data_IF_588935879715
#
_entry.id   IF_588935879715
#
_cell.length_a   1.000
_cell.length_b   1.000
_cell.length_c   1.000
_cell.angle_alpha   90.00
_cell.angle_beta   90.00
_cell.angle_gamma   90.00
#
_symmetry.space_group_name_H-M   'P 1'
#
loop_
_entity.id
_entity.type
_entity.pdbx_description
1 polymer ?
#
# COMPACT_ATOMS: atom_id res chain seq x y z
N UNK A 1 -70.38 40.44 -34.17
CA UNK A 1 -69.12 39.21 -34.21
C UNK A 1 -68.71 38.61 -32.92
N UNK A 2 -69.31 37.23 -33.29
CA UNK A 2 -69.63 36.28 -31.66
C UNK A 2 -68.27 35.58 -31.83
N UNK A 3 -67.31 35.55 -30.48
CA UNK A 3 -66.65 34.51 -30.41
C UNK A 3 -66.74 33.36 -29.38
N UNK A 4 -66.05 32.40 -30.51
CA UNK A 4 -67.04 30.92 -29.89
C UNK A 4 -65.57 30.44 -28.82
N UNK A 5 -65.64 30.05 -27.66
CA UNK A 5 -64.89 29.83 -26.50
C UNK A 5 -65.07 28.29 -27.27
N UNK A 6 -63.62 27.71 -27.67
CA UNK A 6 -63.23 26.14 -27.53
C UNK A 6 -62.78 25.79 -25.87
N UNK A 7 -63.73 24.70 -25.62
CA UNK A 7 -63.63 24.36 -24.17
C UNK A 7 -62.39 22.80 -24.39
N UNK A 8 -61.31 22.92 -23.88
CA UNK A 8 -60.17 21.56 -23.95
C UNK A 8 -60.79 20.99 -22.60
N UNK A 9 -60.75 19.54 -22.73
CA UNK A 9 -60.50 19.01 -21.51
C UNK A 9 -59.01 18.57 -21.11
N UNK A 10 -59.03 18.82 -19.67
CA UNK A 10 -58.05 18.40 -18.50
C UNK A 10 -57.93 16.80 -19.05
N UNK A 11 -56.32 15.91 -19.28
CA UNK A 11 -56.67 14.81 -18.84
C UNK A 11 -56.00 14.45 -18.04
N UNK A 12 -56.57 14.04 -16.96
CA UNK A 12 -55.85 13.82 -15.83
C UNK A 12 -54.91 12.35 -16.21
N UNK A 13 -53.18 12.58 -15.98
CA UNK A 13 -52.53 11.39 -16.22
C UNK A 13 -51.94 11.00 -14.47
N UNK A 14 -52.95 10.33 -14.34
CA UNK A 14 -52.28 9.52 -12.97
C UNK A 14 -51.18 8.58 -13.48
N UNK A 15 -49.82 9.38 -12.90
CA UNK A 15 -48.56 8.36 -13.32
C UNK A 15 -47.91 7.95 -12.21
N UNK A 16 -48.22 6.81 -12.62
CA UNK A 16 -47.91 5.22 -11.08
C UNK A 16 -46.31 5.42 -11.19
N UNK A 17 -45.79 6.67 -10.04
CA UNK A 17 -44.33 6.03 -9.88
C UNK A 17 -43.98 4.53 -9.30
N UNK A 18 -43.38 3.69 -10.56
CA UNK A 18 -43.05 2.74 -10.12
C UNK A 18 -41.95 2.76 -8.95
N UNK A 19 -42.51 2.04 -7.42
CA UNK A 19 -41.38 1.19 -6.83
C UNK A 19 -40.48 0.15 -7.21
N UNK A 20 -39.81 0.69 -8.33
CA UNK A 20 -38.39 -0.81 -8.96
C UNK A 20 -37.19 -0.79 -8.59
N UNK A 21 -37.15 -0.03 -7.72
CA UNK A 21 -35.53 0.32 -7.26
C UNK A 21 -35.02 -1.26 -6.37
N UNK A 22 -35.86 -2.11 -5.22
CA UNK A 22 -35.82 -2.93 -4.52
C UNK A 22 -35.80 -4.08 -5.10
N UNK A 23 -36.89 -4.15 -5.96
CA UNK A 23 -36.53 -6.26 -6.70
C UNK A 23 -35.28 -6.71 -7.43
N UNK A 24 -34.70 -5.77 -8.44
CA UNK A 24 -33.69 -6.15 -9.12
C UNK A 24 -32.27 -6.68 -8.45
N UNK A 25 -32.03 -5.70 -6.92
CA UNK A 25 -30.75 -5.99 -6.08
C UNK A 25 -31.13 -7.31 -4.98
N UNK A 26 -32.38 -7.80 -5.30
CA UNK A 26 -32.71 -9.29 -4.12
C UNK A 26 -32.57 -9.96 -5.10
N UNK A 27 -32.89 -9.68 -6.31
CA UNK A 27 -32.41 -11.34 -7.10
C UNK A 27 -31.61 -11.60 -7.28
N UNK A 28 -30.18 -10.44 -7.47
CA UNK A 28 -29.06 -10.43 -7.76
C UNK A 28 -28.27 -11.02 -6.47
N UNK A 29 -28.23 -10.44 -5.74
CA UNK A 29 -28.07 -10.61 -3.96
C UNK A 29 -28.91 -11.53 -2.52
N UNK A 30 -29.53 -12.41 -2.95
CA UNK A 30 -30.22 -13.75 -2.13
C UNK A 30 -30.14 -13.12 -0.98
N UNK A 31 -28.51 -12.94 -0.27
CA UNK A 31 -28.00 -13.11 0.95
C UNK A 31 -27.83 -11.69 1.36
N UNK A 32 -28.34 -10.66 0.46
CA UNK A 32 -27.70 -9.19 1.01
C UNK A 32 -26.56 -8.49 0.59
N UNK A 33 -26.11 -7.63 1.09
CA UNK A 33 -24.65 -6.98 1.17
C UNK A 33 -23.59 -6.77 2.07
N UNK A 34 -22.37 -6.74 1.60
CA UNK A 34 -21.11 -6.75 2.50
C UNK A 34 -20.57 -6.01 1.94
N UNK A 35 -19.78 -5.26 2.83
CA UNK A 35 -18.83 -3.69 2.97
C UNK A 35 -17.31 -4.08 2.85
N UNK A 36 -17.13 -3.53 2.27
CA UNK A 36 -15.00 -3.21 2.50
C UNK A 36 -14.56 -2.62 2.19
N UNK A 37 -13.97 -1.51 3.40
CA UNK A 37 -13.74 -0.49 3.45
C UNK A 37 -11.94 -0.38 3.14
N UNK A 38 -11.84 0.46 2.36
CA UNK A 38 -10.26 0.87 2.16
C UNK A 38 -9.97 2.32 2.70
N UNK A 39 -8.58 2.50 3.28
CA UNK A 39 -8.22 3.64 3.28
C UNK A 39 -7.00 4.07 3.30
N UNK A 40 -6.45 4.93 2.53
CA UNK A 40 -5.24 5.30 2.43
C UNK A 40 -4.98 6.88 1.68
N UNK A 41 -4.32 7.33 1.66
CA UNK A 41 -3.64 8.77 0.99
C UNK A 41 -4.47 8.47 -0.55
N UNK A 42 -5.71 9.85 -0.60
CA UNK A 42 -5.91 10.02 -2.02
C UNK A 42 -5.82 11.60 -2.47
N UNK A 43 -4.63 11.95 -1.79
CA UNK A 43 -4.69 13.48 -2.30
C UNK A 43 -2.90 13.68 -2.18
N UNK A 44 -2.80 14.87 -2.45
CA UNK A 44 -1.31 15.28 -3.22
C UNK A 44 -0.47 14.07 -3.71
N UNK A 45 0.96 13.80 -3.38
CA UNK A 45 2.10 13.16 -4.49
C UNK A 45 1.63 11.45 -4.15
N UNK A 46 0.43 11.22 -3.13
CA UNK A 46 0.20 10.02 -3.27
C UNK A 46 -1.35 9.87 -3.65
N UNK A 47 -2.09 10.61 -4.74
CA UNK A 47 -2.91 10.26 -5.37
C UNK A 47 -2.91 9.43 -6.08
N UNK A 48 -2.03 9.67 -6.69
CA UNK A 48 -1.74 8.08 -8.10
C UNK A 48 -1.54 6.91 -8.02
N UNK A 49 -0.80 6.79 -6.36
CA UNK A 49 -0.90 5.38 -6.16
C UNK A 49 -2.05 5.11 -4.84
N UNK A 50 -2.63 6.05 -4.64
CA UNK A 50 -4.07 5.46 -3.78
C UNK A 50 -4.89 5.37 -4.99
N UNK A 51 -5.11 5.98 -5.82
CA UNK A 51 -6.16 5.23 -7.15
C UNK A 51 -5.80 4.72 -7.79
N UNK A 52 -4.41 4.02 -7.73
CA UNK A 52 -3.98 2.23 -8.16
C UNK A 52 -4.16 1.59 -7.41
N UNK A 53 -4.29 1.46 -5.93
CA UNK A 53 -4.43 0.53 -5.15
C UNK A 53 -6.04 0.36 -5.03
N UNK A 54 -6.70 1.49 -5.75
CA UNK A 54 -8.58 1.06 -4.80
C UNK A 54 -8.75 0.64 -6.50
N UNK A 55 -7.53 0.48 -7.85
CA UNK A 55 -8.24 -0.05 -8.83
C UNK A 55 -7.95 -1.17 -8.82
N UNK A 56 -7.05 -1.77 -7.85
CA UNK A 56 -6.55 -3.12 -8.09
C UNK A 56 -7.99 -3.56 -6.77
N UNK A 57 -8.42 -3.11 -5.85
CA UNK A 57 -9.43 -3.64 -5.07
C UNK A 57 -10.60 -3.72 -6.01
N UNK A 58 -10.75 -2.79 -6.56
CA UNK A 58 -12.11 -2.77 -7.60
C UNK A 58 -11.95 -3.96 -8.51
N UNK A 59 -10.90 -3.99 -9.59
CA UNK A 59 -10.36 -5.21 -10.39
C UNK A 59 -10.60 -6.50 -9.69
N UNK A 60 -10.43 -6.75 -8.20
CA UNK A 60 -10.65 -7.86 -7.60
C UNK A 60 -12.43 -8.44 -7.24
N UNK A 61 -13.24 -7.30 -7.38
CA UNK A 61 -14.33 -7.23 -7.11
C UNK A 61 -15.23 -7.62 -7.94
N UNK A 62 -14.45 -7.16 -9.62
CA UNK A 62 -15.08 -7.38 -10.49
C UNK A 62 -14.93 -8.28 -11.48
N UNK A 63 -14.08 -9.11 -11.59
CA UNK A 63 -13.87 -10.27 -11.39
C UNK A 63 -14.97 -11.43 -11.15
N UNK A 64 -15.71 -11.06 -10.31
CA UNK A 64 -16.51 -11.48 -9.34
C UNK A 64 -18.32 -11.22 -9.98
N UNK A 65 -18.04 -10.33 -10.33
CA UNK A 65 -19.19 -9.49 -11.06
C UNK A 65 -20.04 -8.91 -9.98
N UNK A 66 -19.60 -8.68 -8.70
CA UNK A 66 -19.57 -8.13 -7.45
C UNK A 66 -20.45 -8.70 -6.92
N UNK A 67 -20.51 -9.84 -6.97
CA UNK A 67 -21.70 -10.94 -6.20
C UNK A 67 -20.58 -12.71 -5.62
N UNK A 68 -20.39 -12.33 -4.37
CA UNK A 68 -19.42 -13.48 -4.05
C UNK A 68 -20.80 -14.47 -2.77
N UNK A 69 -20.75 -15.89 -3.19
CA UNK A 69 -21.23 -16.92 -2.42
C UNK A 69 -22.85 -16.11 -2.17
N UNK A 70 -23.69 -15.37 -3.56
CA UNK A 70 -24.90 -14.64 -2.83
C UNK A 70 -24.71 -13.17 -2.18
N UNK A 71 -24.16 -12.67 -1.67
CA UNK A 71 -24.27 -12.04 -0.98
C UNK A 71 -23.18 -10.39 -2.60
N UNK A 72 -23.99 -9.17 -2.71
CA UNK A 72 -23.23 -8.08 -3.03
C UNK A 72 -21.77 -7.80 -2.30
N UNK A 73 -20.93 -7.44 -3.10
CA UNK A 73 -19.53 -6.84 -2.60
C UNK A 73 -19.80 -4.96 -3.14
N UNK A 74 -20.02 -4.23 -1.63
CA UNK A 74 -19.75 -2.55 -2.09
C UNK A 74 -18.39 -2.57 -1.76
N UNK A 75 -17.48 -1.50 -2.32
CA UNK A 75 -16.27 -1.01 -1.98
C UNK A 75 -16.53 0.46 -1.71
N UNK A 76 -16.42 1.08 0.07
CA UNK A 76 -16.24 2.05 0.54
C UNK A 76 -14.78 2.58 0.75
N UNK A 77 -14.39 3.41 -0.41
CA UNK A 77 -13.67 4.26 -0.13
C UNK A 77 -13.02 5.17 0.50
N UNK A 78 -12.35 5.07 1.50
CA UNK A 78 -11.97 6.78 2.08
C UNK A 78 -10.52 6.74 2.36
N UNK A 79 -10.44 7.97 2.48
CA UNK A 79 -9.25 8.90 2.16
C UNK A 79 -8.33 9.06 3.62
N UNK A 80 -7.16 8.96 3.80
CA UNK A 80 -6.79 9.27 5.11
C UNK A 80 -5.80 10.35 5.23
N UNK A 81 -5.76 10.92 4.20
CA UNK A 81 -4.93 11.86 3.95
C UNK A 81 -5.70 13.76 4.60
N UNK A 82 -5.31 14.30 5.55
CA UNK A 82 -6.12 15.58 6.46
C UNK A 82 -5.43 16.67 4.77
N UNK A 83 -7.05 17.17 4.59
CA UNK A 83 -7.06 17.92 3.96
C UNK A 83 -5.99 19.35 4.14
N UNK A 84 -5.02 19.59 4.67
CA UNK A 84 -4.30 20.28 5.22
C UNK A 84 -3.08 20.62 4.53
N UNK A 85 -2.51 18.76 4.31
CA UNK A 85 -1.36 18.33 4.59
C UNK A 85 -1.35 17.69 3.07
N UNK A 86 -2.38 17.38 3.01
CA UNK A 86 -2.47 16.38 1.43
C UNK A 86 -1.75 14.88 1.72
N UNK A 87 -1.40 14.79 3.25
CA UNK A 87 -0.88 13.48 4.08
C UNK A 87 -1.36 12.48 4.27
N UNK A 88 -1.28 11.41 4.73
CA UNK A 88 -1.82 10.51 5.62
C UNK A 88 -1.83 11.17 7.31
N UNK A 89 -3.05 10.97 8.15
CA UNK A 89 -3.12 11.64 9.46
C UNK A 89 -3.86 10.74 10.04
N UNK A 90 -3.09 10.51 11.41
CA UNK A 90 -3.21 9.85 12.49
C UNK A 90 -4.93 9.94 12.91
N UNK A 91 -5.07 11.02 12.87
CA UNK A 91 -6.84 11.27 13.52
C UNK A 91 -8.12 11.06 12.44
N UNK A 92 -7.39 11.25 11.17
CA UNK A 92 -8.50 11.09 9.73
C UNK A 92 -8.45 9.54 9.47
N UNK A 93 -7.49 8.44 9.92
CA UNK A 93 -7.23 7.25 9.91
C UNK A 93 -8.14 6.63 11.13
N UNK A 94 -7.92 7.18 12.46
CA UNK A 94 -9.14 6.48 13.51
C UNK A 94 -10.56 6.95 13.41
N UNK A 95 -10.68 7.88 12.60
CA UNK A 95 -12.16 8.30 12.33
C UNK A 95 -12.90 7.26 11.18
N UNK A 96 -11.73 7.05 9.67
CA UNK A 96 -12.20 5.73 9.18
C UNK A 96 -12.40 4.88 9.63
N UNK A 97 -11.30 4.15 10.71
CA UNK A 97 -11.93 2.69 11.37
C UNK A 97 -12.56 2.97 12.07
N UNK A 98 -13.03 3.85 13.02
CA UNK A 98 -14.31 3.81 13.73
C UNK A 98 -15.11 3.61 12.68
N UNK A 99 -15.40 4.32 11.59
CA UNK A 99 -16.29 4.34 10.40
C UNK A 99 -16.57 3.56 9.91
N UNK A 100 -16.04 2.70 9.75
CA UNK A 100 -16.23 0.95 9.34
C UNK A 100 -16.38 -0.36 10.01
N UNK A 101 -15.69 0.08 11.49
CA UNK A 101 -16.25 -0.73 12.67
C UNK A 101 -17.98 -0.36 13.05
N UNK A 102 -18.12 0.68 12.79
CA UNK A 102 -19.47 1.12 13.08
C UNK A 102 -20.74 0.36 12.01
N UNK A 103 -20.27 0.23 10.95
CA UNK A 103 -20.99 -0.27 9.42
C UNK A 103 -21.49 -1.52 10.10
N UNK A 104 -22.49 -2.02 10.33
CA UNK A 104 -23.04 -3.34 10.50
C UNK A 104 -23.07 -4.17 9.31
N UNK A 105 -23.11 -3.50 7.69
CA UNK A 105 -22.26 -4.50 7.13
C UNK A 105 -20.98 -4.44 6.25
N UNK A 106 -19.73 -3.93 7.35
CA UNK A 106 -18.59 -3.91 6.85
C UNK A 106 -17.81 -5.12 8.01
N UNK A 107 -17.18 -6.06 6.53
CA UNK A 107 -16.67 -6.94 7.54
C UNK A 107 -14.86 -7.04 7.59
N UNK A 108 -14.70 -6.47 6.58
CA UNK A 108 -12.75 -6.07 6.14
C UNK A 108 -12.64 -4.77 6.00
N UNK A 109 -11.57 -3.97 6.90
CA UNK A 109 -11.17 -3.23 6.49
C UNK A 109 -9.56 -3.67 5.78
N UNK A 110 -9.60 -2.35 4.29
CA UNK A 110 -8.37 -2.68 3.87
C UNK A 110 -7.84 -1.31 4.02
N UNK A 111 -6.23 -1.98 3.90
CA UNK A 111 -5.50 -0.69 4.07
C UNK A 111 -4.28 -0.95 5.19
N UNK A 112 -3.26 -0.23 5.59
CA UNK A 112 -3.83 1.68 4.99
C UNK A 112 -1.98 1.31 3.88
N UNK A 113 -1.73 2.40 3.53
CA UNK A 113 -0.43 2.50 2.32
C UNK A 113 0.72 2.79 3.69
N UNK A 114 0.21 3.68 4.74
CA UNK A 114 1.43 4.03 5.65
C UNK A 114 1.73 3.19 7.14
N UNK A 115 2.75 2.75 7.19
CA UNK A 115 2.66 1.83 8.41
C UNK A 115 2.00 2.69 9.74
N UNK A 116 2.54 4.08 9.95
CA UNK A 116 1.83 4.78 11.18
C UNK A 116 0.42 5.07 10.97
N UNK A 117 -0.38 4.93 9.82
CA UNK A 117 -1.74 4.88 10.29
C UNK A 117 -2.17 3.64 10.08
N UNK A 118 -1.37 2.43 9.74
CA UNK A 118 -2.09 0.94 10.12
C UNK A 118 -1.57 0.76 11.57
N UNK A 119 -1.03 1.21 12.30
CA UNK A 119 -0.23 1.49 13.86
C UNK A 119 -1.58 2.10 14.28
N UNK A 120 -2.26 2.46 13.76
CA UNK A 120 -3.99 3.62 14.42
C UNK A 120 -5.14 2.54 14.25
N UNK A 121 -5.19 2.10 13.10
CA UNK A 121 -6.56 1.22 12.36
C UNK A 121 -6.56 -0.06 13.16
N UNK A 122 -4.74 -0.75 12.94
CA UNK A 122 -4.78 -2.11 13.78
C UNK A 122 -5.71 -2.67 15.12
N UNK A 123 -5.36 -1.48 15.93
CA UNK A 123 -6.32 -2.01 17.60
C UNK A 123 -7.91 -1.50 17.39
N UNK A 124 -7.78 -0.66 16.23
CA UNK A 124 -10.01 -0.75 16.24
C UNK A 124 -10.36 -1.12 15.46
N UNK A 125 -9.47 -2.13 14.63
CA UNK A 125 -10.32 -3.28 13.54
C UNK A 125 -9.81 -4.13 14.51
N UNK A 126 -9.10 -4.61 15.54
CA UNK A 126 -8.62 -6.01 16.45
C UNK A 126 -9.76 -5.81 17.10
N UNK A 127 -9.93 -4.93 17.74
CA UNK A 127 -11.26 -5.15 19.03
C UNK A 127 -12.89 -5.29 18.21
N UNK A 128 -12.92 -4.87 17.10
CA UNK A 128 -14.23 -4.98 16.27
C UNK A 128 -13.95 -6.66 15.69
N UNK A 129 -13.20 -7.77 15.93
CA UNK A 129 -12.94 -8.62 15.42
C UNK A 129 -12.53 -8.92 13.82
N UNK A 130 -12.65 -7.48 13.29
CA UNK A 130 -12.14 -7.23 11.62
C UNK A 130 -11.31 -7.85 11.05
N UNK A 131 -10.96 -8.29 10.18
CA UNK A 131 -9.90 -8.69 9.35
C UNK A 131 -9.70 -7.02 8.78
N UNK A 132 -7.98 -6.93 8.87
CA UNK A 132 -7.52 -5.71 7.96
C UNK A 132 -6.20 -6.40 7.34
N UNK A 133 -6.50 -5.90 6.07
CA UNK A 133 -5.32 -6.57 5.12
C UNK A 133 -4.76 -5.44 4.23
N UNK A 134 -3.61 -5.63 4.18
CA UNK A 134 -2.74 -4.06 3.50
C UNK A 134 -2.02 -4.78 2.40
N UNK A 135 -1.98 -3.73 0.77
CA UNK A 135 -1.21 -4.23 0.08
C UNK A 135 0.41 -3.64 0.54
N UNK A 136 0.31 -2.67 0.98
CA UNK A 136 1.41 -1.92 1.20
C UNK A 136 2.49 -1.39 2.42
N UNK A 137 1.72 -1.89 3.05
CA UNK A 137 2.59 -1.84 4.85
C UNK A 137 3.36 -2.70 5.26
N UNK A 138 4.87 -2.70 5.40
CA UNK A 138 5.56 -3.54 5.49
C UNK A 138 6.69 -3.40 6.74
N UNK A 139 6.23 -2.02 7.84
CA UNK A 139 7.12 -1.97 8.88
C UNK A 139 7.08 -3.48 9.56
N UNK A 140 7.71 -4.20 10.29
CA UNK A 140 7.69 -5.48 10.75
C UNK A 140 6.83 -5.56 11.97
N UNK A 141 7.07 -4.28 13.16
CA UNK A 141 6.44 -4.72 14.06
C UNK A 141 5.17 -4.72 14.31
N UNK A 142 4.33 -4.43 13.09
CA UNK A 142 3.06 -4.61 13.20
C UNK A 142 2.42 -5.97 13.31
N UNK A 143 3.54 -7.27 12.95
CA UNK A 143 2.60 -8.49 13.11
C UNK A 143 3.38 -9.67 13.82
N UNK A 144 5.10 -8.89 13.65
CA UNK A 144 6.13 -9.94 14.26
C UNK A 144 6.74 -9.48 15.28
N UNK A 145 8.03 -9.89 16.36
CA UNK A 145 8.82 -9.20 17.17
C UNK A 145 10.21 -9.32 16.42
N UNK A 146 10.23 -9.21 14.95
CA UNK A 146 11.63 -9.53 14.49
C UNK A 146 11.57 -8.03 13.88
N UNK A 147 12.92 -7.01 14.61
CA UNK A 147 12.63 -5.76 13.90
C UNK A 147 11.23 -4.40 14.18
N UNK A 148 10.81 -5.51 15.55
CA UNK A 148 10.04 -4.51 16.05
C UNK A 148 10.24 -3.72 17.35
N UNK A 149 9.69 -2.76 18.16
CA UNK A 149 9.94 -1.97 18.87
C UNK A 149 9.07 -2.39 20.66
N UNK A 150 9.86 -2.61 21.46
CA UNK A 150 9.37 -2.98 22.19
C UNK A 150 7.65 -2.96 22.73
N UNK A 151 7.05 -4.41 23.18
CA UNK A 151 6.12 -4.88 22.95
C UNK A 151 4.74 -4.69 21.98
N UNK A 152 5.58 -4.63 21.13
CA UNK A 152 5.19 -5.03 19.58
C UNK A 152 5.23 -6.47 19.19
N UNK A 153 4.06 -6.88 18.56
CA UNK A 153 3.23 -6.78 17.83
C UNK A 153 2.35 -6.34 19.02
N UNK A 154 2.11 -7.13 20.27
CA UNK A 154 0.76 -6.71 21.55
C UNK A 154 0.11 -6.05 21.16
N UNK A 155 0.78 -4.64 21.31
CA UNK A 155 0.15 -3.72 21.64
C UNK A 155 -0.94 -2.96 20.47
N UNK A 156 -0.82 -3.81 19.34
CA UNK A 156 -1.87 -3.57 18.58
C UNK A 156 -3.31 -4.66 18.16
N UNK A 157 -2.82 -5.85 18.92
CA UNK A 157 -3.87 -6.97 19.14
C UNK A 157 -4.51 -6.58 20.54
N UNK A 158 -5.31 -6.01 20.95
CA UNK A 158 -5.85 -6.28 22.51
C UNK A 158 -6.63 -7.05 22.74
N UNK A 159 -7.53 -7.70 21.64
CA UNK A 159 -8.19 -8.81 22.12
C UNK A 159 -7.08 -10.28 22.05
N UNK A 160 -5.96 -10.21 21.61
CA UNK A 160 -4.76 -11.28 21.66
C UNK A 160 -4.75 -12.11 20.11
N UNK A 161 -5.87 -11.33 19.06
CA UNK A 161 -6.09 -12.41 17.75
C UNK A 161 -5.55 -11.77 16.63
N UNK A 162 -4.82 -12.60 16.00
CA UNK A 162 -3.98 -11.83 14.96
C UNK A 162 -5.49 -11.32 13.81
N UNK A 163 -5.68 -10.28 13.66
CA UNK A 163 -6.50 -9.56 12.72
C UNK A 163 -5.68 -8.69 11.58
N UNK A 164 -4.63 -8.84 11.43
CA UNK A 164 -3.84 -8.23 10.37
C UNK A 164 -2.99 -8.94 9.78
N UNK A 165 -2.83 -9.00 8.16
CA UNK A 165 -2.43 -9.64 7.33
C UNK A 165 -1.65 -8.89 6.24
N UNK A 166 -0.54 -9.10 5.53
CA UNK A 166 0.07 -8.56 4.69
C UNK A 166 0.07 -9.37 3.47
N UNK A 167 -0.36 -9.37 2.07
CA UNK A 167 0.18 -10.28 0.85
C UNK A 167 1.31 -10.01 -0.07
N UNK A 168 2.29 -9.21 1.07
CA UNK A 168 3.57 -8.16 0.60
C UNK A 168 4.47 -8.53 1.69
N UNK A 169 5.87 -9.12 1.38
CA UNK A 169 7.28 -9.22 2.05
C UNK A 169 6.99 -7.80 3.15
N UNK A 170 8.01 -8.27 4.12
CA UNK A 170 8.20 -7.32 5.38
C UNK A 170 9.40 -6.90 5.10
N UNK A 171 9.45 -5.69 5.58
CA UNK A 171 10.79 -4.76 5.86
C UNK A 171 12.22 -5.48 6.94
N UNK A 172 11.99 -6.28 7.67
CA UNK A 172 13.07 -7.47 7.94
C UNK A 172 13.92 -8.03 7.34
N UNK A 173 12.84 -8.22 5.72
CA UNK A 173 13.79 -9.04 4.69
C UNK A 173 14.55 -7.86 3.67
N UNK A 174 13.44 -6.92 3.10
CA UNK A 174 13.48 -5.90 2.59
C UNK A 174 14.97 -5.14 2.37
N UNK A 175 15.11 -4.56 4.13
CA UNK A 175 16.04 -3.95 4.40
C UNK A 175 17.42 -4.98 4.71
N UNK A 176 17.54 -5.98 5.09
CA UNK A 176 18.55 -7.01 4.81
C UNK A 176 19.17 -6.83 3.67
N UNK A 177 17.93 -7.10 2.77
CA UNK A 177 18.90 -7.54 1.18
C UNK A 177 19.25 -6.24 0.86
N UNK A 178 18.60 -4.57 1.07
CA UNK A 178 19.35 -3.74 0.60
C UNK A 178 20.71 -3.33 1.30
N UNK A 179 21.22 -3.92 2.02
CA UNK A 179 22.30 -3.86 2.54
C UNK A 179 23.23 -4.74 2.17
N UNK A 180 23.17 -6.15 2.31
CA UNK A 180 23.70 -6.42 1.01
C UNK A 180 23.95 -6.70 0.03
N UNK A 181 22.80 -5.84 -1.01
CA UNK A 181 22.81 -5.53 -1.96
C UNK A 181 23.97 -4.21 -2.14
N UNK A 182 23.84 -3.46 -1.03
CA UNK A 182 24.75 -2.48 -0.95
C UNK A 182 26.53 -2.88 -0.86
N UNK A 183 26.78 -3.46 -0.05
CA UNK A 183 27.74 -4.29 -0.28
C UNK A 183 28.31 -5.04 -1.41
N UNK A 184 27.32 -5.76 -2.44
CA UNK A 184 27.58 -6.39 -3.50
C UNK A 184 28.34 -5.37 -4.36
N UNK A 185 27.39 -4.16 -4.23
CA UNK A 185 27.68 -3.33 -4.99
C UNK A 185 29.28 -2.53 -4.84
N UNK A 186 29.64 -2.72 -3.98
CA UNK A 186 30.93 -2.56 -3.76
C UNK A 186 31.41 -0.63 -2.56
N UNK A 187 30.45 -0.80 -2.12
CA UNK A 187 30.26 0.33 -1.94
C UNK A 187 30.85 0.30 0.11
N UNK A 188 31.36 1.02 0.94
CA UNK A 188 32.34 1.22 1.66
C UNK A 188 32.16 1.93 3.12
N UNK A 189 31.30 2.72 2.83
CA UNK A 189 30.61 3.78 3.76
C UNK A 189 29.03 4.20 3.60
N UNK A 190 28.36 3.91 4.09
CA UNK A 190 26.99 4.69 4.48
C UNK A 190 27.01 5.84 4.85
N UNK A 191 26.02 6.36 5.23
CA UNK A 191 25.29 7.46 5.22
C UNK A 191 23.90 6.86 5.45
N UNK A 192 22.97 7.00 6.67
CA UNK A 192 21.67 6.56 6.29
C UNK A 192 20.60 7.77 7.13
N UNK A 193 19.95 8.30 6.38
CA UNK A 193 18.95 9.38 6.58
C UNK A 193 17.59 8.27 6.65
N UNK A 194 16.54 9.04 7.54
CA UNK A 194 15.59 8.49 7.81
C UNK A 194 14.27 9.73 8.10
N UNK A 195 13.15 9.41 7.82
CA UNK A 195 12.00 10.16 7.75
C UNK A 195 11.52 10.72 9.44
N UNK A 196 11.79 9.93 10.28
CA UNK A 196 11.23 9.32 11.45
C UNK A 196 9.95 8.72 11.81
N UNK A 197 9.19 8.78 10.55
CA UNK A 197 8.22 7.77 10.41
C UNK A 197 8.13 6.47 10.81
N UNK A 198 7.35 5.97 11.17
CA UNK A 198 7.51 4.07 11.17
C UNK A 198 7.72 3.29 10.54
N UNK A 199 7.50 3.88 9.73
CA UNK A 199 8.09 2.71 8.21
C UNK A 199 9.70 3.09 7.76
N UNK A 200 9.78 4.79 7.44
CA UNK A 200 11.13 4.37 6.82
C UNK A 200 11.86 5.20 8.00
N UNK A 201 11.90 4.69 9.53
CA UNK A 201 13.03 4.64 10.51
C UNK A 201 12.51 3.30 11.05
N UNK A 202 11.95 2.70 10.55
CA UNK A 202 11.80 0.81 10.56
C UNK A 202 12.80 0.38 9.77
N UNK A 203 12.61 0.51 8.32
CA UNK A 203 13.32 -0.11 7.42
C UNK A 203 15.36 0.30 7.13
N UNK A 204 15.36 1.27 7.85
CA UNK A 204 16.72 2.20 7.81
C UNK A 204 17.52 1.00 8.97
N UNK A 205 16.71 1.14 10.56
CA UNK A 205 17.56 0.35 11.10
C UNK A 205 17.48 -0.87 10.77
N UNK A 206 16.61 -1.93 10.42
CA UNK A 206 16.91 -3.23 9.98
C UNK A 206 18.07 -3.06 8.82
N UNK A 207 18.33 -2.19 7.54
CA UNK A 207 19.65 -1.33 6.83
C UNK A 207 20.70 -2.06 7.73
N UNK A 208 20.64 -0.70 8.48
CA UNK A 208 21.73 -0.72 9.74
C UNK A 208 22.26 -1.73 10.37
N UNK A 209 21.33 -2.56 11.07
CA UNK A 209 21.38 -3.73 11.56
C UNK A 209 22.35 -4.62 10.85
N UNK A 210 21.74 -5.04 9.72
CA UNK A 210 22.20 -5.87 8.64
C UNK A 210 23.57 -5.50 8.48
N UNK A 211 23.97 -4.13 7.54
CA UNK A 211 24.89 -3.46 7.27
C UNK A 211 26.18 -4.11 8.38
N UNK A 212 25.77 -3.73 9.57
CA UNK A 212 26.73 -3.73 10.75
C UNK A 212 27.13 -5.23 10.90
N UNK A 213 26.16 -6.09 10.72
CA UNK A 213 26.32 -7.86 10.70
C UNK A 213 27.15 -8.26 9.83
N UNK A 214 27.17 -7.72 8.47
CA UNK A 214 27.82 -8.41 7.35
C UNK A 214 29.34 -7.46 7.21
N UNK A 215 29.28 -6.41 8.17
CA UNK A 215 30.77 -5.45 7.96
C UNK A 215 30.59 -4.41 6.83
N UNK A 216 29.74 -3.91 6.33
CA UNK A 216 29.13 -2.33 5.86
C UNK A 216 29.45 -1.65 7.02
N UNK A 217 30.42 -0.91 6.63
CA UNK A 217 30.66 0.53 7.79
C UNK A 217 29.47 1.28 7.67
N UNK A 218 28.68 1.60 8.36
CA UNK A 218 27.95 2.45 8.78
C UNK A 218 27.93 4.19 9.35
N UNK A 219 28.37 5.20 8.99
CA UNK A 219 29.17 6.49 9.90
C UNK A 219 27.82 6.66 10.72
N UNK A 220 26.58 7.00 10.24
CA UNK A 220 25.07 7.42 11.33
C UNK A 220 23.73 7.03 10.53
N UNK A 221 23.10 7.03 11.44
CA UNK A 221 21.65 6.73 10.98
C UNK A 221 20.65 7.63 11.67
N UNK A 222 20.52 9.26 10.89
CA UNK A 222 20.11 10.31 11.32
C UNK A 222 18.69 10.29 10.61
N UNK A 223 17.73 11.16 11.41
CA UNK A 223 16.50 11.41 11.58
C UNK A 223 16.62 12.91 10.80
N UNK A 224 15.68 12.93 9.98
CA UNK A 224 15.82 14.03 9.33
C UNK A 224 14.51 15.23 9.72
N UNK A 225 14.31 16.42 9.96
CA UNK A 225 13.00 17.00 9.84
C UNK A 225 12.43 17.21 8.24
N UNK A 226 11.45 16.57 7.78
CA UNK A 226 11.20 16.60 6.39
C UNK A 226 10.20 17.58 6.19
N UNK A 227 9.58 18.61 7.08
CA UNK A 227 9.15 19.48 7.14
C UNK A 227 9.62 20.66 6.96
N UNK A 228 10.99 20.41 6.77
CA UNK A 228 11.89 21.57 6.41
C UNK A 228 12.34 21.63 5.25
N UNK A 229 12.14 22.76 4.66
CA UNK A 229 12.44 22.68 3.04
C UNK A 229 14.02 22.71 2.33
N UNK A 230 14.85 23.26 3.93
CA UNK A 230 16.15 22.81 3.52
C UNK A 230 17.27 22.09 4.23
N UNK A 231 17.11 21.02 2.90
CA UNK A 231 18.12 19.66 4.14
C UNK A 231 19.84 19.90 3.51
N UNK A 232 20.57 20.97 3.47
CA UNK A 232 21.83 20.70 3.03
C UNK A 232 22.42 20.91 4.28
N UNK A 233 22.15 21.63 5.68
CA UNK A 233 23.10 20.99 6.75
C UNK A 233 23.09 19.51 6.89
N UNK A 234 21.89 18.34 7.48
CA UNK A 234 22.08 17.23 6.95
C UNK A 234 23.43 16.51 5.86
N UNK A 235 23.33 17.01 4.98
CA UNK A 235 24.31 17.26 3.86
C UNK A 235 25.21 16.93 4.15
N UNK A 236 25.87 18.17 4.28
CA UNK A 236 26.89 18.83 4.67
C UNK A 236 27.79 17.71 5.53
N UNK A 237 27.12 17.62 6.66
CA UNK A 237 27.61 16.36 7.55
C UNK A 237 27.81 15.11 6.59
N UNK A 238 26.83 14.75 5.75
CA UNK A 238 26.84 13.03 4.75
C UNK A 238 28.32 13.42 4.31
N UNK A 239 28.15 14.71 3.44
CA UNK A 239 29.73 15.51 2.73
C UNK A 239 30.94 15.09 3.68
N UNK A 240 30.38 15.68 4.60
CA UNK A 240 32.18 15.65 5.49
C UNK A 240 32.28 14.33 5.72
N UNK A 241 31.61 13.19 6.09
CA UNK A 241 32.00 11.93 6.35
C UNK A 241 32.42 11.31 5.53
N UNK A 242 32.50 11.46 4.10
CA UNK A 242 32.92 10.54 3.11
C UNK A 242 32.03 9.31 2.67
N UNK A 243 31.55 9.48 2.77
CA UNK A 243 30.11 7.84 2.62
C UNK A 243 29.84 7.95 1.25
N UNK A 244 30.26 7.24 0.44
CA UNK A 244 29.94 6.79 -0.97
C UNK A 244 28.45 6.29 -1.27
N UNK A 245 27.51 6.07 -0.22
CA UNK A 245 26.02 5.93 -0.26
C UNK A 245 25.72 6.71 0.79
N UNK A 246 24.34 7.11 0.14
CA UNK A 246 23.43 7.52 0.90
C UNK A 246 22.35 6.70 0.99
N UNK A 247 21.59 5.92 2.11
CA UNK A 247 20.59 4.98 2.26
C UNK A 247 19.28 5.89 2.87
N UNK A 248 17.82 6.22 1.86
CA UNK A 248 17.02 6.94 2.95
C UNK A 248 16.20 6.22 3.02
N UNK A 249 15.61 5.81 4.60
CA UNK A 249 14.29 5.27 4.80
C UNK A 249 13.02 6.43 4.83
N UNK A 250 12.42 6.00 3.78
CA UNK A 250 11.45 7.10 3.77
C UNK A 250 10.67 6.74 2.73
N UNK A 251 9.59 7.61 2.21
CA UNK A 251 9.01 7.76 1.31
C UNK A 251 8.74 9.32 0.75
N UNK A 252 8.31 9.22 -0.62
CA UNK A 252 8.44 10.46 -1.41
C UNK A 252 7.63 11.62 -0.45
N UNK A 253 6.61 11.19 0.07
CA UNK A 253 5.80 12.78 0.57
C UNK A 253 6.92 13.15 1.96
N UNK A 254 7.52 12.59 2.66
CA UNK A 254 8.20 12.83 3.63
C UNK A 254 9.69 13.33 3.69
N UNK A 255 9.97 13.82 1.89
CA UNK A 255 11.07 14.41 1.96
C UNK A 255 12.21 14.24 1.15
N UNK A 256 12.09 12.81 0.67
CA UNK A 256 12.99 12.10 -0.41
C UNK A 256 13.15 13.12 -1.80
N UNK A 257 12.39 13.65 -2.29
CA UNK A 257 12.32 14.67 -3.57
C UNK A 257 13.46 15.62 -3.07
N UNK A 258 13.43 15.87 -1.98
CA UNK A 258 14.27 17.40 -1.82
C UNK A 258 15.40 16.84 -1.48
N UNK A 259 15.37 15.62 -0.67
CA UNK A 259 16.67 14.93 0.16
C UNK A 259 18.10 15.04 -1.42
N UNK A 260 17.26 14.12 -2.36
CA UNK A 260 18.05 13.94 -3.84
C UNK A 260 18.49 15.19 -4.62
N UNK A 261 17.38 16.24 -4.86
CA UNK A 261 17.79 17.51 -5.27
C UNK A 261 18.78 18.15 -4.68
N UNK A 262 18.99 18.14 -3.32
CA UNK A 262 19.64 18.84 -3.08
C UNK A 262 20.77 18.29 -2.62
N UNK A 263 21.06 16.73 -2.30
CA UNK A 263 22.44 15.85 -2.79
C UNK A 263 22.60 16.36 -4.25
N UNK A 264 22.26 16.80 -5.62
CA UNK A 264 23.14 17.16 -6.20
C UNK A 264 23.40 18.37 -6.54
N UNK A 265 22.62 19.81 -5.82
CA UNK A 265 23.24 21.10 -5.76
C UNK A 265 24.53 20.90 -4.98
N UNK A 266 24.79 19.85 -3.74
CA UNK A 266 26.04 20.06 -2.70
C UNK A 266 26.59 19.23 -3.34
N UNK A 267 26.81 18.68 -4.16
CA UNK A 267 27.49 17.71 -5.04
C UNK A 267 27.71 16.34 -4.78
N UNK A 268 26.97 15.84 -3.89
CA UNK A 268 26.82 14.29 -3.55
C UNK A 268 26.27 13.80 -4.55
N UNK A 269 26.68 13.45 -5.70
CA UNK A 269 27.17 12.37 -6.73
C UNK A 269 27.42 11.48 -7.51
N UNK A 270 26.97 10.62 -8.13
CA UNK A 270 28.02 9.57 -8.63
C UNK A 270 29.22 10.01 -10.01
N UNK A 271 30.13 9.55 -9.26
CA UNK A 271 30.51 7.99 -9.04
C UNK A 271 30.93 8.03 -7.63
N UNK A 272 31.40 9.32 -6.99
CA UNK A 272 31.48 9.62 -5.33
C UNK A 272 30.88 9.18 -4.36
N UNK A 273 29.40 9.94 -4.87
CA UNK A 273 28.14 9.22 -3.60
C UNK A 273 26.97 8.62 -4.84
N UNK A 274 26.10 7.73 -3.86
CA UNK A 274 24.82 7.49 -4.76
C UNK A 274 24.02 7.00 -4.01
N UNK A 275 23.08 7.28 -4.36
CA UNK A 275 21.70 7.24 -3.33
C UNK A 275 20.96 5.58 -3.66
N UNK A 276 20.52 5.35 -2.51
CA UNK A 276 19.51 3.93 -2.73
C UNK A 276 18.65 4.23 -1.58
N UNK A 277 17.15 3.66 -2.02
CA UNK A 277 16.07 3.46 -0.77
C UNK A 277 15.36 2.31 -1.01
N UNK A 278 14.37 2.35 -0.27
CA UNK A 278 13.33 1.31 -0.19
C UNK A 278 12.22 1.55 -1.45
N UNK A 279 10.92 0.34 -1.29
CA UNK A 279 9.89 0.72 -2.04
C UNK A 279 9.43 1.63 -1.89
N UNK A 280 9.02 2.49 -0.56
CA UNK A 280 8.37 3.51 -0.72
C UNK A 280 8.89 4.81 -2.01
N UNK A 281 9.96 4.39 -2.29
CA UNK A 281 10.39 5.37 -3.13
C UNK A 281 10.04 4.59 -4.83
N UNK A 282 9.62 3.87 -4.82
CA UNK A 282 9.32 3.03 -6.11
C UNK A 282 7.96 3.74 -6.88
N UNK A 283 8.00 5.25 -6.81
CA UNK A 283 6.88 6.00 -7.52
C UNK A 283 6.98 6.52 -8.29
N UNK A 284 6.63 6.88 -10.06
CA UNK A 284 6.87 7.48 -10.91
C UNK A 284 6.76 9.52 -10.65
N UNK A 285 5.88 9.38 -9.47
CA UNK A 285 5.56 10.59 -8.94
C UNK A 285 7.52 10.92 -8.45
N UNK A 286 8.37 10.53 -7.86
CA UNK A 286 9.38 10.58 -7.45
C UNK A 286 10.56 11.49 -8.51
N UNK A 287 10.07 10.58 -9.74
CA UNK A 287 10.70 10.83 -11.02
C UNK A 287 10.32 12.57 -11.90
N UNK A 288 9.37 13.06 -11.49
CA UNK A 288 8.88 14.13 -12.24
C UNK A 288 9.68 15.45 -11.77
N UNK A 289 9.61 16.20 -13.07
CA UNK A 289 10.34 17.60 -13.04
C UNK A 289 12.00 17.62 -12.55
N UNK A 290 12.37 18.71 -11.88
CA UNK A 290 13.79 18.71 -11.63
C UNK A 290 14.41 17.26 -10.63
N UNK A 291 13.71 16.70 -10.57
CA UNK A 291 14.14 15.30 -9.42
C UNK A 291 14.84 14.39 -10.27
N UNK A 292 14.38 14.30 -11.96
CA UNK A 292 14.83 13.19 -12.86
C UNK A 292 15.90 13.53 -12.60
N UNK A 293 16.53 14.60 -13.48
CA UNK A 293 17.88 14.53 -13.36
C UNK A 293 19.06 14.97 -11.87
N UNK A 294 18.15 14.73 -10.66
CA UNK A 294 18.64 14.62 -9.78
C UNK A 294 18.94 12.72 -8.95
N UNK A 295 17.93 11.99 -9.68
CA UNK A 295 17.89 10.53 -9.66
C UNK A 295 19.30 10.05 -10.24
N UNK A 296 19.40 10.81 -11.69
CA UNK A 296 20.24 10.07 -12.33
C UNK A 296 21.69 10.58 -12.27
N UNK A 297 21.77 11.87 -11.74
CA UNK A 297 23.50 11.94 -11.35
C UNK A 297 23.38 11.30 -9.80
N UNK A 298 22.64 11.21 -8.87
CA UNK A 298 22.81 10.15 -7.98
C UNK A 298 22.96 8.61 -8.19
N UNK A 299 22.78 7.86 -9.49
CA UNK A 299 22.95 6.80 -9.63
C UNK A 299 21.90 5.87 -8.99
N UNK A 300 20.31 5.81 -8.90
CA UNK A 300 20.27 6.08 -7.58
C UNK A 300 19.32 4.46 -8.15
N UNK A 301 19.35 3.79 -6.99
CA UNK A 301 18.67 2.19 -6.45
C UNK A 301 17.87 1.80 -5.75
N UNK A 302 16.63 1.13 -5.69
CA UNK A 302 15.43 1.13 -4.91
C UNK A 302 15.54 -0.46 -4.89
N UNK A 303 14.75 -0.94 -3.55
CA UNK A 303 14.28 -2.29 -3.48
C UNK A 303 13.27 -2.08 -3.62
N UNK A 304 12.41 -3.42 -4.04
CA UNK A 304 10.91 -3.61 -4.18
C UNK A 304 10.67 -4.89 -3.90
N UNK A 305 9.38 -4.73 -3.07
CA UNK A 305 9.04 -6.48 -2.43
C UNK A 305 8.09 -7.04 -3.70
N UNK A 306 8.95 -8.71 -3.74
CA UNK A 306 8.18 -9.32 -5.06
C UNK A 306 8.77 -9.32 -6.49
N UNK A 307 8.12 -9.88 -7.66
CA UNK A 307 8.61 -9.92 -8.89
C UNK A 307 8.44 -8.39 -10.00
N UNK A 308 9.67 -8.00 -10.46
CA UNK A 308 9.13 -6.89 -11.28
C UNK A 308 7.99 -7.60 -12.35
N UNK A 309 6.88 -6.45 -12.82
CA UNK A 309 6.16 -6.51 -13.89
C UNK A 309 6.39 -7.78 -15.08
N UNK A 310 7.09 -6.89 -15.87
CA UNK A 310 8.17 -7.93 -16.69
C UNK A 310 8.31 -9.42 -16.81
N UNK A 311 8.46 -10.05 -14.89
CA UNK A 311 8.93 -11.63 -14.76
C UNK A 311 7.85 -11.98 -14.23
N UNK A 312 6.46 -11.16 -13.98
CA UNK A 312 5.75 -12.19 -13.69
C UNK A 312 5.04 -12.99 -14.55
N UNK A 313 4.46 -14.29 -13.88
CA UNK A 313 3.97 -15.28 -14.27
C UNK A 313 2.39 -15.44 -13.96
N UNK A 314 1.74 -16.53 -14.69
CA UNK A 314 0.59 -17.13 -14.59
C UNK A 314 -0.42 -15.71 -14.06
N UNK A 315 -0.71 -16.05 -12.76
CA UNK A 315 -1.55 -14.90 -12.26
C UNK A 315 -1.31 -13.87 -12.22
N UNK A 316 -0.11 -13.41 -11.62
CA UNK A 316 0.72 -12.08 -11.92
C UNK A 316 0.61 -10.88 -13.55
N UNK A 317 1.14 -12.30 -14.42
CA UNK A 317 1.01 -11.78 -15.59
C UNK A 317 -0.56 -11.41 -16.16
N UNK A 318 -1.16 -12.19 -15.64
CA UNK A 318 -2.90 -12.24 -16.51
C UNK A 318 -3.19 -11.05 -15.44
N UNK A 319 -3.01 -10.17 -14.40
CA UNK A 319 -3.67 -9.36 -13.44
C UNK A 319 -2.88 -7.62 -13.76
N UNK A 320 -1.29 -7.62 -14.45
CA UNK A 320 -0.71 -6.67 -15.24
C UNK A 320 -1.98 -6.59 -16.16
N UNK A 321 -1.73 -7.61 -16.96
CA UNK A 321 -2.73 -7.32 -18.28
C UNK A 321 -3.99 -6.73 -18.22
N UNK A 322 -4.76 -7.66 -17.37
CA UNK A 322 -6.50 -7.17 -17.03
C UNK A 322 -6.36 -5.40 -16.07
N UNK A 323 -5.49 -5.27 -15.74
CA UNK A 323 -5.45 -3.76 -15.19
C UNK A 323 -5.41 -2.84 -16.27
N UNK A 324 -4.01 -3.06 -17.20
CA UNK A 324 -4.00 -2.30 -18.01
C UNK A 324 -4.69 -1.97 -19.23
N UNK A 325 -5.76 -3.29 -19.50
CA UNK A 325 -6.72 -3.37 -20.20
C UNK A 325 -7.63 -2.15 -20.02
N UNK A 326 -8.10 -2.59 -18.31
CA UNK A 326 -9.70 -1.98 -17.78
C UNK A 326 -9.34 -0.47 -17.31
N UNK A 327 -7.58 0.02 -17.18
CA UNK A 327 -7.77 1.35 -17.13
C UNK A 327 -7.05 2.12 -17.26
N UNK A 328 -6.75 1.39 -18.90
CA UNK A 328 -5.61 2.03 -20.03
C UNK A 328 -4.08 2.93 -19.40
N UNK A 329 -3.94 2.47 -18.42
CA UNK A 329 -2.57 2.62 -18.08
C UNK A 329 -1.95 1.45 -17.03
N UNK A 330 -0.84 1.56 -16.64
CA UNK A 330 0.12 0.77 -15.84
C UNK A 330 -0.10 0.85 -15.15
N UNK A 331 -0.20 -0.10 -13.90
CA UNK A 331 -0.27 -0.28 -12.63
C UNK A 331 0.62 0.51 -11.67
N UNK A 332 0.28 1.37 -10.70
CA UNK A 332 1.04 1.81 -9.73
C UNK A 332 2.01 0.89 -8.82
N UNK A 333 2.94 0.68 -8.19
CA UNK A 333 3.93 -0.06 -7.10
C UNK A 333 2.74 -1.10 -6.54
N UNK A 334 2.07 -0.81 -5.89
CA UNK A 334 1.34 -1.48 -5.22
C UNK A 334 -0.59 -1.83 -5.33
N UNK A 335 -0.69 -1.63 -7.07
CA UNK A 335 -1.95 -1.71 -7.37
C UNK A 335 -1.99 -3.24 -7.49
N UNK A 336 -1.36 -4.29 -7.98
CA UNK A 336 -1.21 -5.41 -8.28
C UNK A 336 -1.25 -6.20 -6.94
N UNK A 337 -0.39 -5.72 -6.19
CA UNK A 337 -0.86 -6.37 -4.58
C UNK A 337 -2.39 -5.74 -3.83
N UNK A 338 -2.62 -4.93 -3.95
CA UNK A 338 -4.00 -4.28 -4.00
C UNK A 338 -4.96 -5.17 -4.16
N UNK A 339 -4.86 -5.70 -5.56
CA UNK A 339 -5.65 -6.67 -6.42
C UNK A 339 -5.80 -7.95 -5.70
N UNK A 340 -4.19 -8.53 -5.38
CA UNK A 340 -4.03 -10.15 -4.33
C UNK A 340 -4.71 -9.63 -3.11
N UNK A 341 -4.92 -8.56 -2.02
CA UNK A 341 -5.67 -8.50 -0.94
C UNK A 341 -7.38 -8.61 -0.94
N UNK A 342 -7.88 -7.68 -2.56
CA UNK A 342 -9.12 -8.20 -2.96
C UNK A 342 -9.30 -9.68 -3.21
N UNK A 343 -8.53 -10.09 -4.01
CA UNK A 343 -8.71 -11.68 -4.22
C UNK A 343 -8.47 -12.70 -2.83
N UNK A 344 -8.06 -12.49 -2.21
CA UNK A 344 -7.90 -13.36 -1.00
C UNK A 344 -9.13 -12.64 -0.15
N UNK A 345 -9.59 -11.63 0.20
CA UNK A 345 -10.41 -11.08 1.06
C UNK A 345 -11.89 -11.58 0.37
N UNK A 346 -12.49 -12.02 -1.41
CA UNK A 346 -13.49 -12.67 -1.95
C UNK A 346 -13.45 -14.47 -1.95
N UNK A 347 -12.40 -14.61 -1.94
CA UNK A 347 -11.64 -16.26 -1.51
C UNK A 347 -12.44 -16.78 -0.48
N UNK A 348 -11.82 -15.63 0.84
CA UNK A 348 -12.42 -15.99 2.32
C UNK A 348 -13.50 -16.00 2.53
N UNK A 349 -14.45 -14.78 1.80
CA UNK A 349 -15.97 -14.89 1.82
C UNK A 349 -16.84 -16.12 1.30
N UNK A 350 -15.98 -16.73 0.54
CA UNK A 350 -16.23 -17.65 -0.35
C UNK A 350 -16.37 -19.02 0.46
N UNK A 351 -15.08 -19.25 1.32
CA UNK A 351 -15.16 -19.90 2.15
C UNK A 351 -15.65 -19.86 3.51
N UNK A 352 -15.85 -19.09 3.97
CA UNK A 352 -16.48 -18.49 5.07
C UNK A 352 -18.17 -18.54 4.81
N UNK A 353 -18.48 -18.20 3.76
CA UNK A 353 -19.80 -17.87 3.26
C UNK A 353 -21.17 -18.79 4.30
N UNK A 354 -20.69 -20.26 4.90
CA UNK A 354 -21.63 -20.69 5.34
C UNK A 354 -21.72 -20.37 6.81
N UNK A 355 -20.62 -20.12 7.28
CA UNK A 355 -20.51 -19.79 8.78
C UNK A 355 -21.06 -17.70 8.55
N UNK A 356 -21.21 -16.86 7.70
CA UNK A 356 -21.42 -15.78 8.02
C UNK A 356 -22.80 -16.34 7.49
N UNK A 357 -23.75 -16.82 6.96
CA UNK A 357 -25.49 -17.54 6.95
C UNK A 357 -25.39 -17.57 8.51
N UNK A 358 -24.87 -18.29 9.05
CA UNK A 358 -25.30 -18.63 10.14
C UNK A 358 -25.17 -17.82 11.41
N UNK A 359 -24.58 -17.00 10.99
CA UNK A 359 -23.94 -15.58 12.23
C UNK A 359 -25.29 -14.71 12.73
N UNK A 360 -24.86 -14.17 14.13
CA UNK A 360 -26.31 -13.72 14.38
C UNK A 360 -26.28 -12.42 14.90
N UNK A 361 -25.12 -11.79 14.41
CA UNK A 361 -24.63 -10.45 14.46
C UNK A 361 -23.39 -10.30 13.39
N UNK A 362 -22.97 -8.77 13.33
CA UNK A 362 -21.54 -8.63 12.52
C UNK A 362 -20.01 -9.01 13.16
N UNK A 363 -20.03 -8.95 14.45
CA UNK A 363 -19.10 -9.69 14.94
C UNK A 363 -18.42 -11.38 14.39
N UNK A 364 -19.53 -11.80 14.52
CA UNK A 364 -19.32 -13.49 13.99
C UNK A 364 -19.36 -13.69 12.50
N UNK A 365 -19.69 -12.64 11.78
CA UNK A 365 -19.29 -12.45 10.53
C UNK A 365 -17.96 -12.43 9.76
N UNK A 366 -17.86 -10.79 11.09
CA UNK A 366 -16.25 -10.47 10.82
C UNK A 366 -15.42 -11.50 11.36
N UNK A 367 -15.22 -12.15 12.80
CA UNK A 367 -14.80 -13.35 12.71
C UNK A 367 -14.67 -15.03 12.29
N UNK A 368 -15.69 -15.04 11.48
CA UNK A 368 -15.50 -16.01 10.21
C UNK A 368 -15.30 -15.45 9.00
N UNK A 369 -15.23 -14.58 8.30
CA UNK A 369 -14.16 -13.81 7.58
C UNK A 369 -12.70 -13.82 8.26
N UNK A 370 -12.23 -13.23 8.70
CA UNK A 370 -11.33 -13.04 9.89
C UNK A 370 -10.35 -14.69 9.24
N UNK A 371 -10.40 -15.90 10.46
CA UNK A 371 -10.38 -17.14 10.26
C UNK A 371 -10.40 -17.76 9.05
N UNK A 372 -11.09 -17.28 8.17
CA UNK A 372 -11.12 -17.48 6.64
C UNK A 372 -9.37 -16.92 6.03
N UNK A 373 -9.32 -15.90 5.98
CA UNK A 373 -8.18 -14.96 5.50
C UNK A 373 -6.98 -15.65 6.28
N UNK A 374 -7.02 -15.79 7.56
CA UNK A 374 -5.85 -16.61 8.45
C UNK A 374 -5.62 -17.49 8.11
N UNK A 375 -6.57 -18.74 7.64
CA UNK A 375 -6.28 -20.12 7.26
C UNK A 375 -6.10 -19.92 5.57
N UNK A 376 -5.40 -19.14 4.95
CA UNK A 376 -4.98 -19.08 3.40
C UNK A 376 -3.94 -20.02 3.25
N UNK A 377 -4.12 -20.85 2.28
CA UNK A 377 -2.78 -21.88 2.25
C UNK A 377 -2.66 -22.47 0.46
N UNK A 378 -1.24 -22.10 0.26
CA UNK A 378 -1.61 -22.36 -1.26
C UNK A 378 -2.36 -21.00 -2.15
N UNK A 379 -1.94 -20.12 -1.46
CA UNK A 379 -2.83 -19.12 -2.55
C UNK A 379 -2.26 -18.87 -4.18
N UNK A 380 -2.60 -19.07 -5.02
CA UNK A 380 -2.18 -18.67 -6.84
C UNK A 380 -1.92 -16.99 -6.73
N UNK A 381 -0.83 -16.48 -5.92
CA UNK A 381 -1.21 -15.11 -6.14
C UNK A 381 -0.37 -14.51 -7.36
N UNK A 382 0.01 -13.01 -7.30
CA UNK A 382 0.74 -12.45 -8.18
C UNK A 382 2.40 -12.63 -8.71
N UNK A 383 3.38 -13.37 -7.31
CA UNK A 383 4.46 -13.77 -7.13
C UNK A 383 4.54 -15.47 -7.22
N UNK A 384 3.81 -16.35 -7.58
CA UNK A 384 3.45 -17.59 -7.24
C UNK A 384 2.49 -17.89 -6.00
N UNK A 385 2.54 -19.31 -5.79
CA UNK A 385 2.08 -19.78 -4.60
C UNK A 385 2.57 -19.41 -3.56
N UNK A 386 1.53 -19.26 -2.31
CA UNK A 386 2.33 -18.74 -1.07
C UNK A 386 1.18 -19.01 0.33
N UNK A 387 1.75 -18.68 1.52
CA UNK A 387 0.57 -19.03 2.52
C UNK A 387 1.02 -17.77 3.08
N UNK A 388 -0.47 -17.50 4.17
CA UNK A 388 -0.24 -16.93 5.38
C UNK A 388 0.63 -17.64 6.62
N UNK A 389 1.46 -17.19 7.25
CA UNK A 389 2.47 -17.69 8.46
C UNK A 389 1.53 -17.42 9.72
N UNK A 390 1.84 -18.08 11.08
CA UNK A 390 0.67 -17.77 12.22
C UNK A 390 1.02 -16.31 12.19
N UNK A 391 1.74 -15.04 11.98
CA UNK A 391 1.32 -14.11 12.09
C UNK A 391 0.91 -12.74 11.33
N UNK A 392 0.49 -13.37 10.08
CA UNK A 392 -0.72 -13.03 8.95
C UNK A 392 0.45 -12.05 8.17
N UNK A 393 1.56 -12.91 8.01
CA UNK A 393 2.51 -12.60 6.89
C UNK A 393 2.80 -13.52 5.79
N UNK A 394 3.03 -13.21 4.61
CA UNK A 394 3.19 -14.28 3.50
C UNK A 394 4.91 -14.74 3.74
N UNK A 395 4.78 -16.27 3.55
CA UNK A 395 5.92 -16.76 3.43
C UNK A 395 7.07 -16.91 2.38
N UNK A 396 6.93 -15.94 1.19
CA UNK A 396 7.77 -15.70 -0.21
C UNK A 396 8.75 -14.22 0.85
N UNK A 397 10.03 -14.50 0.03
CA UNK A 397 10.89 -13.46 0.46
C UNK A 397 11.35 -12.60 -0.60
N UNK A 398 11.40 -13.05 -1.87
CA UNK A 398 11.44 -12.74 -2.89
C UNK A 398 11.45 -11.18 -3.19
N UNK A 399 12.57 -10.50 -3.67
CA UNK A 399 12.96 -8.92 -3.43
C UNK A 399 13.47 -8.49 -5.03
N UNK A 400 13.15 -7.46 -5.76
CA UNK A 400 13.72 -7.00 -6.69
C UNK A 400 14.74 -5.73 -6.58
N UNK A 401 15.86 -5.66 -7.41
CA UNK A 401 16.51 -4.30 -7.30
C UNK A 401 16.11 -3.40 -8.50
N UNK A 402 15.78 -2.45 -8.50
CA UNK A 402 15.65 -1.33 -9.72
C UNK A 402 16.67 0.08 -9.71
N UNK A 403 16.96 0.79 -10.90
CA UNK A 403 18.01 1.32 -11.33
C UNK A 403 17.12 2.78 -11.91
N UNK A 404 17.39 3.90 -12.22
CA UNK A 404 16.71 4.82 -13.31
C UNK A 404 17.56 5.00 -14.34
N UNK A 405 17.18 4.99 -15.10
CA UNK A 405 17.93 5.25 -16.67
C UNK A 405 16.68 6.56 -17.11
N UNK A 406 17.93 7.31 -18.37
CA UNK A 406 17.08 8.65 -19.07
C UNK A 406 16.16 7.25 -19.94
N UNK A 407 14.97 8.23 -19.98
CA UNK A 407 13.63 7.53 -21.12
C UNK A 407 13.06 8.72 -22.05
N UNK A 408 12.78 8.35 -23.10
CA UNK A 408 12.04 9.11 -23.79
C UNK A 408 10.71 9.54 -23.42
N UNK A 409 9.85 10.86 -23.14
CA UNK A 409 8.64 11.13 -23.01
C UNK A 409 9.10 12.36 -21.99
N UNK A 410 7.52 12.75 -21.53
CA UNK A 410 7.47 13.90 -20.43
C UNK A 410 8.50 14.05 -19.37
N UNK A 411 8.71 13.09 -18.61
CA UNK A 411 9.44 13.27 -17.50
C UNK A 411 11.15 12.77 -17.66
N UNK A 412 11.39 12.04 -19.03
CA UNK A 412 12.97 12.32 -19.22
C UNK A 412 13.76 10.82 -18.37
N UNK A 413 13.26 10.36 -17.79
CA UNK A 413 13.89 9.15 -17.06
C UNK A 413 12.38 8.11 -16.19
N UNK A 414 13.09 6.74 -15.95
CA UNK A 414 11.92 5.67 -15.81
C UNK A 414 12.93 4.45 -14.78
N UNK A 415 12.32 4.13 -13.63
CA UNK A 415 12.79 3.08 -13.08
C UNK A 415 13.00 1.83 -14.21
N UNK A 416 14.30 1.24 -14.11
CA UNK A 416 14.24 0.08 -14.73
C UNK A 416 14.94 -0.98 -13.74
N UNK A 417 14.25 -2.14 -14.12
CA UNK A 417 14.18 -3.68 -13.40
C UNK A 417 15.88 -3.68 -13.37
N UNK A 418 16.42 -3.88 -12.33
CA UNK A 418 18.14 -4.26 -12.51
C UNK A 418 18.41 -6.32 -12.38
N UNK A 419 17.58 -6.59 -10.59
CA UNK A 419 18.02 -7.41 -10.56
C UNK A 419 17.21 -7.90 -9.49
N UNK A 420 16.99 -9.56 -9.25
CA UNK A 420 16.37 -10.02 -8.17
C UNK A 420 17.31 -10.35 -6.88
N UNK A 421 16.89 -9.50 -5.71
CA UNK A 421 17.91 -9.61 -4.67
C UNK A 421 17.33 -10.73 -3.62
N UNK A 422 18.57 -11.64 -3.49
CA UNK A 422 18.41 -12.70 -2.22
C UNK A 422 19.80 -11.91 -0.72
#
# INVERSE_FOLDING_TARGET
>A
MRLSRVAIPALALLGALALIDGTADSQQCPKGKLRLYTSWPMQGAMLPEGTGMKNGVDLAVSETGGVVAGYCLEVVNLDDASPQTGKWDGAVEAENANKAVADPLAIVYIGTYNSGAAKVSIPITNRAHMAQVTPANTYPGLTKKRGAAPGEPGIYRPTGLVNYFRPIPADDIQGAVGAKWAKRMGFKKVYILNDQELYGKGIADVFEATAKTIGLPVVANEGIDWKQPDQKPVLTKVRASGADLVYMGGVIETGAQVIIRQMKEVGLVAPRTRFMGPDGLLEEELLKGATCDAVLATDMRITFAGLPFEKMRGVGAKTYETYKTKYGKEPTSYALYAAEGGRVIVDAIKRAAPQIEKAKDVTEKREAVRKAIASTKNFEGINGKWNFDENGDVDYDTMSGFKVVKADGPIGCKFQFETILE
#
